data_IF_348846229411
#
_entry.id   IF_348846229411
#
_cell.length_a   1.000
_cell.length_b   1.000
_cell.length_c   1.000
_cell.angle_alpha   90.00
_cell.angle_beta   90.00
_cell.angle_gamma   90.00
#
_symmetry.space_group_name_H-M   'P 1'
#
loop_
_entity.id
_entity.type
_entity.pdbx_description
1 polymer ?
#
# COMPACT_ATOMS: atom_id res chain seq x y z
N UNK A 1 -1.45 -68.40 -11.57
CA UNK A 1 -0.79 -66.63 -11.90
C UNK A 1 -0.09 -66.37 -11.68
N UNK A 2 0.55 -65.38 -13.04
CA UNK A 2 1.78 -65.04 -13.09
C UNK A 2 2.38 -64.32 -11.77
N UNK A 3 3.79 -64.50 -11.24
CA UNK A 3 4.15 -63.47 -10.56
C UNK A 3 4.27 -62.27 -10.96
N UNK A 4 4.39 -61.83 -11.82
CA UNK A 4 4.45 -60.59 -12.52
C UNK A 4 3.51 -59.90 -12.65
N UNK A 5 2.12 -60.40 -12.93
CA UNK A 5 0.88 -59.49 -12.49
C UNK A 5 0.41 -59.64 -10.98
N UNK A 6 0.90 -60.28 -10.56
CA UNK A 6 0.80 -59.92 -8.48
C UNK A 6 1.74 -58.63 -8.16
N UNK A 7 2.98 -58.63 -9.10
CA UNK A 7 3.72 -57.40 -8.68
C UNK A 7 3.63 -56.06 -9.21
N UNK A 8 2.72 -56.20 -10.32
CA UNK A 8 2.16 -55.09 -11.41
C UNK A 8 0.69 -54.38 -10.29
N UNK A 9 0.29 -55.35 -9.95
CA UNK A 9 -1.19 -54.63 -8.83
C UNK A 9 -0.40 -54.04 -7.24
N UNK A 10 0.78 -54.69 -7.16
CA UNK A 10 1.05 -54.39 -5.69
C UNK A 10 1.64 -52.80 -5.92
N UNK A 11 2.80 -52.52 -6.92
CA UNK A 11 3.36 -51.55 -7.00
C UNK A 11 2.01 -50.46 -7.83
N UNK A 12 0.95 -50.63 -8.67
CA UNK A 12 -0.46 -50.14 -8.47
C UNK A 12 -0.50 -49.71 -7.43
N UNK A 13 -1.16 -49.97 -7.16
CA UNK A 13 -1.73 -50.16 -5.58
C UNK A 13 -1.19 -49.29 -4.94
N UNK A 14 0.44 -48.86 -4.30
CA UNK A 14 1.39 -48.32 -3.65
C UNK A 14 1.23 -46.86 -4.04
N UNK A 15 1.40 -46.72 -5.63
CA UNK A 15 1.04 -45.95 -6.31
C UNK A 15 0.47 -45.10 -6.02
N UNK A 16 -0.93 -45.48 -6.24
CA UNK A 16 -2.54 -44.94 -5.93
C UNK A 16 -2.49 -44.65 -4.42
N UNK A 17 -2.19 -45.00 -3.64
CA UNK A 17 -2.12 -44.67 -1.96
C UNK A 17 -0.89 -43.69 -2.11
N UNK A 18 0.22 -43.65 -2.92
CA UNK A 18 1.06 -42.52 -2.36
C UNK A 18 0.26 -41.28 -3.46
N UNK A 19 -0.30 -41.10 -5.07
CA UNK A 19 -0.94 -40.09 -5.27
C UNK A 19 -2.10 -39.33 -4.63
N UNK A 20 -3.09 -40.36 -3.41
CA UNK A 20 -4.52 -40.30 -2.53
C UNK A 20 -3.71 -39.14 -1.96
N UNK A 21 -2.39 -39.95 -0.81
CA UNK A 21 -1.67 -39.08 0.28
C UNK A 21 -1.57 -37.48 -0.52
N UNK A 22 -0.95 -37.31 -1.32
CA UNK A 22 -0.19 -36.44 -1.57
C UNK A 22 -1.62 -35.80 -2.29
N UNK A 23 -2.55 -35.58 -2.65
CA UNK A 23 -3.73 -34.92 -2.69
C UNK A 23 -4.38 -34.75 -1.91
N UNK A 24 -3.90 -35.50 -0.76
CA UNK A 24 -4.62 -34.54 1.12
C UNK A 24 -3.73 -33.54 1.39
N UNK A 25 -2.31 -33.77 1.21
CA UNK A 25 -1.25 -33.06 1.44
C UNK A 25 -1.83 -31.44 0.46
N UNK A 26 -1.68 -31.67 -0.36
CA UNK A 26 -2.04 -30.29 -1.27
C UNK A 26 -3.16 -29.73 -1.05
N UNK A 27 -4.56 -30.48 -0.74
CA UNK A 27 -5.62 -29.78 -0.10
C UNK A 27 -5.68 -29.38 1.26
N UNK A 28 -4.32 -29.63 1.94
CA UNK A 28 -3.98 -29.06 3.60
C UNK A 28 -3.05 -28.03 3.45
N UNK A 29 -2.35 -27.54 2.38
CA UNK A 29 -1.65 -26.64 2.18
C UNK A 29 -2.01 -25.80 1.69
N UNK A 30 -3.51 -26.02 0.44
CA UNK A 30 -4.21 -24.68 0.41
C UNK A 30 -5.19 -24.37 0.72
N UNK A 31 -5.36 -24.63 1.89
CA UNK A 31 -6.17 -24.43 2.78
C UNK A 31 -5.06 -23.70 3.84
N UNK A 32 -4.31 -23.92 4.49
CA UNK A 32 -3.10 -23.28 5.35
C UNK A 32 -3.05 -22.07 4.53
N UNK A 33 -2.66 -22.06 3.34
CA UNK A 33 -2.19 -20.56 2.59
C UNK A 33 -3.32 -19.93 2.36
N UNK A 34 -4.25 -20.11 2.20
CA UNK A 34 -5.69 -19.33 2.27
C UNK A 34 -5.74 -18.69 3.44
N UNK A 35 -5.50 -18.99 4.63
CA UNK A 35 -5.47 -18.95 6.10
C UNK A 35 -4.41 -17.82 6.27
N UNK A 36 -3.23 -18.14 6.03
CA UNK A 36 -1.99 -17.02 5.91
C UNK A 36 -2.54 -15.41 5.18
N UNK A 37 -3.23 -16.11 4.07
CA UNK A 37 -3.44 -14.77 3.13
C UNK A 37 -4.45 -14.51 4.02
N UNK A 38 -5.43 -14.38 4.69
CA UNK A 38 -6.57 -13.62 5.37
C UNK A 38 -5.80 -13.40 6.93
N UNK A 39 -4.97 -13.57 7.15
CA UNK A 39 -3.95 -13.33 8.80
C UNK A 39 -3.54 -12.31 7.96
N UNK A 40 -2.21 -12.10 7.26
CA UNK A 40 -2.21 -11.35 6.64
C UNK A 40 -2.45 -10.16 6.01
N UNK A 41 -3.51 -10.19 5.28
CA UNK A 41 -4.74 -9.17 4.74
C UNK A 41 -5.00 -7.99 5.75
N UNK A 42 -5.62 -9.42 7.21
CA UNK A 42 -5.90 -8.50 8.56
C UNK A 42 -5.03 -8.05 9.05
N UNK A 43 -3.72 -8.24 9.40
CA UNK A 43 -2.75 -7.64 9.87
C UNK A 43 -1.79 -6.25 8.85
N UNK A 44 -2.39 -6.50 7.86
CA UNK A 44 -1.90 -5.17 7.13
C UNK A 44 -2.84 -3.99 6.93
N UNK A 45 -4.06 -4.61 7.35
CA UNK A 45 -5.54 -3.71 7.57
C UNK A 45 -5.14 -2.90 9.11
N UNK A 46 -4.89 -3.63 9.96
CA UNK A 46 -4.57 -3.52 11.42
C UNK A 46 -3.39 -2.28 11.45
N UNK A 47 -2.65 -2.76 10.64
CA UNK A 47 -1.14 -1.89 10.76
C UNK A 47 -1.57 -0.30 10.25
N UNK A 48 -2.27 -0.07 8.69
CA UNK A 48 -2.41 0.53 8.59
C UNK A 48 -3.47 2.08 9.95
N UNK A 49 -4.58 0.87 10.11
CA UNK A 49 -5.54 1.66 10.96
C UNK A 49 -5.11 2.22 12.14
N UNK A 50 -3.98 1.31 12.62
CA UNK A 50 -3.02 1.92 13.86
C UNK A 50 -2.39 3.18 13.27
N UNK A 51 -1.36 2.83 12.69
CA UNK A 51 -0.59 4.35 12.13
C UNK A 51 -1.49 5.57 12.14
N UNK A 52 -2.61 5.18 11.21
CA UNK A 52 -3.63 6.62 10.81
C UNK A 52 -3.91 6.81 12.25
N UNK A 53 -4.39 6.16 13.25
CA UNK A 53 -4.90 6.34 14.26
C UNK A 53 -4.06 7.20 15.55
N UNK A 54 -2.60 6.48 15.45
CA UNK A 54 -1.73 7.45 16.28
C UNK A 54 -1.16 8.58 15.72
N UNK A 55 -1.29 8.70 14.16
CA UNK A 55 -0.91 9.85 13.30
C UNK A 55 -1.74 11.06 13.69
N UNK A 56 -3.41 10.70 13.98
CA UNK A 56 -4.38 11.80 14.25
C UNK A 56 -4.25 11.90 15.49
N UNK A 57 -4.32 11.29 16.40
CA UNK A 57 -3.97 11.54 17.80
C UNK A 57 -3.23 12.58 18.36
N UNK A 58 -2.14 12.33 17.77
CA UNK A 58 -1.00 13.44 18.05
C UNK A 58 -1.26 14.89 17.29
N UNK A 59 -2.13 14.88 16.85
CA UNK A 59 -2.48 16.70 16.06
C UNK A 59 -2.83 17.19 17.08
N UNK A 60 -2.30 18.81 17.66
CA UNK A 60 -2.81 19.75 17.89
C UNK A 60 -3.34 20.75 16.87
N UNK A 61 -4.29 21.99 17.41
CA UNK A 61 -4.70 22.60 16.48
C UNK A 61 -3.66 23.60 15.85
N UNK A 62 -2.25 24.25 16.55
CA UNK A 62 -1.40 24.57 15.66
C UNK A 62 -0.51 23.93 14.82
N UNK A 63 -0.81 22.97 15.44
CA UNK A 63 -0.02 21.37 14.14
C UNK A 63 -1.19 21.18 13.02
N UNK A 64 -2.37 21.26 13.23
CA UNK A 64 -3.18 21.05 11.84
C UNK A 64 -3.19 22.50 10.77
N UNK A 65 -3.00 23.61 11.92
CA UNK A 65 -3.25 24.96 10.90
C UNK A 65 -2.01 24.56 9.97
N UNK A 66 -0.64 24.44 10.61
CA UNK A 66 0.62 23.75 9.97
C UNK A 66 0.39 23.39 8.49
N UNK A 67 -0.31 21.87 9.20
CA UNK A 67 -0.64 21.09 7.66
C UNK A 67 -1.21 21.30 6.56
N UNK A 68 -2.37 22.35 7.09
CA UNK A 68 -3.51 22.31 5.97
C UNK A 68 -2.78 23.74 5.51
N UNK A 69 -1.85 24.27 5.85
CA UNK A 69 -0.99 25.58 4.96
C UNK A 69 0.18 24.73 3.92
N UNK A 70 0.59 23.72 5.04
CA UNK A 70 1.58 23.80 3.75
C UNK A 70 0.96 22.35 2.50
N UNK A 71 -0.32 22.19 2.87
CA UNK A 71 -0.53 21.07 1.54
C UNK A 71 -1.16 21.98 0.59
N UNK A 72 -1.36 22.75 0.42
CA UNK A 72 -1.75 24.02 -0.58
C UNK A 72 0.03 24.79 -0.90
N UNK A 73 0.49 25.52 0.08
CA UNK A 73 1.32 26.41 -0.45
C UNK A 73 2.42 25.86 0.49
N UNK A 74 3.21 24.76 0.34
CA UNK A 74 4.37 24.93 1.06
C UNK A 74 5.72 26.07 1.31
N UNK A 75 5.64 27.04 0.35
CA UNK A 75 6.60 27.91 0.48
C UNK A 75 6.04 28.64 1.39
N UNK A 76 4.71 28.88 1.83
CA UNK A 76 3.78 29.89 3.13
C UNK A 76 4.93 29.23 4.24
N UNK A 77 5.03 28.03 4.58
CA UNK A 77 6.13 27.40 5.34
C UNK A 77 7.47 27.77 5.85
N UNK A 78 7.51 29.08 6.66
CA UNK A 78 8.71 29.38 6.48
C UNK A 78 8.95 29.67 7.61
N UNK A 79 9.14 28.81 8.79
CA UNK A 79 10.02 28.31 10.32
C UNK A 79 10.33 26.98 10.09
N UNK A 80 11.43 26.91 10.40
CA UNK A 80 11.95 25.04 10.51
C UNK A 80 11.45 24.21 11.14
N UNK A 81 11.14 24.53 12.46
CA UNK A 81 10.00 23.98 12.72
C UNK A 81 9.01 23.27 12.41
N UNK A 82 8.33 24.56 11.30
CA UNK A 82 6.77 24.07 10.68
C UNK A 82 7.38 23.35 9.49
N UNK A 83 8.24 23.15 8.99
CA UNK A 83 8.83 22.48 7.72
C UNK A 83 9.69 21.18 8.25
N UNK A 84 9.59 20.72 9.14
CA UNK A 84 10.47 19.61 9.78
C UNK A 84 9.20 18.80 10.15
N UNK A 85 8.15 19.66 10.76
CA UNK A 85 7.10 18.68 11.24
C UNK A 85 5.70 18.15 9.96
N UNK A 86 5.82 19.25 9.29
CA UNK A 86 5.26 19.01 7.84
C UNK A 86 5.47 17.51 6.95
N UNK A 87 6.99 17.52 6.76
CA UNK A 87 7.79 16.58 6.28
C UNK A 87 7.74 15.46 6.98
N UNK A 88 7.85 15.14 8.51
CA UNK A 88 7.50 14.29 8.97
C UNK A 88 6.01 13.74 8.77
N UNK A 89 5.28 14.36 8.63
CA UNK A 89 3.79 14.21 8.35
C UNK A 89 3.90 13.72 6.66
N UNK A 90 4.45 14.07 5.57
CA UNK A 90 3.88 13.96 4.78
C UNK A 90 4.46 12.74 4.60
N UNK A 91 6.07 12.46 4.94
CA UNK A 91 6.27 10.62 4.98
C UNK A 91 5.60 9.69 5.66
N UNK A 92 5.25 9.40 6.93
CA UNK A 92 3.99 8.90 7.09
C UNK A 92 3.26 8.96 7.08
N UNK A 93 2.43 9.60 5.71
CA UNK A 93 1.19 9.62 5.22
C UNK A 93 1.51 8.78 3.78
N UNK A 94 2.49 9.45 3.23
CA UNK A 94 3.06 8.39 1.92
C UNK A 94 2.82 6.94 2.31
N UNK A 95 3.86 7.08 3.22
CA UNK A 95 4.24 5.34 3.75
C UNK A 95 2.81 4.60 3.87
N UNK A 96 1.43 5.35 4.26
CA UNK A 96 0.65 4.81 4.52
C UNK A 96 0.01 4.68 3.41
N UNK A 97 0.24 5.16 2.47
CA UNK A 97 -1.05 5.57 1.16
C UNK A 97 -0.35 4.54 0.03
N UNK A 98 1.29 4.33 0.44
CA UNK A 98 1.82 3.56 -0.67
C UNK A 98 1.45 1.92 0.11
N UNK A 99 1.87 1.57 1.29
CA UNK A 99 1.70 0.46 1.75
C UNK A 99 -0.26 0.03 1.32
N UNK A 100 -1.35 1.18 1.28
CA UNK A 100 -2.69 0.69 0.68
C UNK A 100 -2.35 0.73 -0.91
N UNK A 101 -1.82 1.24 -1.51
CA UNK A 101 -1.23 1.06 -2.98
C UNK A 101 -0.50 -0.84 -3.18
N UNK A 102 0.39 -1.29 -2.82
CA UNK A 102 0.99 -2.54 -2.41
C UNK A 102 0.53 -3.66 -2.31
N UNK A 103 -0.37 -3.46 -1.04
CA UNK A 103 -1.44 -4.26 -0.50
C UNK A 103 -2.54 -3.81 -1.25
N UNK A 104 -3.21 -3.29 -2.17
CA UNK A 104 -4.62 -3.09 -2.75
C UNK A 104 -5.79 -3.67 -3.05
N UNK A 105 -5.15 -5.63 -3.48
CA UNK A 105 -6.00 -6.77 -3.17
C UNK A 105 -6.76 -6.54 -2.20
N UNK A 106 -5.44 -7.01 -0.93
CA UNK A 106 -5.42 -7.18 0.48
C UNK A 106 -6.41 -6.39 1.32
N UNK A 107 -6.15 -4.94 0.92
CA UNK A 107 -6.75 -3.52 1.60
C UNK A 107 -8.37 -3.38 1.47
N UNK A 108 -8.56 -3.58 0.14
CA UNK A 108 -9.58 -3.73 -0.45
C UNK A 108 -9.66 -1.90 -1.46
N UNK A 109 -8.87 -1.52 -1.17
CA UNK A 109 -8.51 -0.09 -1.79
C UNK A 109 -8.31 0.04 -3.45
N UNK A 110 -8.58 0.53 -4.22
CA UNK A 110 -8.31 0.86 -5.53
C UNK A 110 -6.74 1.17 -5.67
N UNK A 111 -5.69 0.51 -6.61
CA UNK A 111 -4.25 1.05 -6.73
C UNK A 111 -4.52 2.00 -6.91
N UNK A 112 -3.11 3.14 -6.75
CA UNK A 112 -3.13 4.25 -7.22
C UNK A 112 -3.33 5.65 -6.94
N UNK A 113 -5.17 4.98 -6.91
CA UNK A 113 -6.20 6.03 -7.08
C UNK A 113 -6.12 6.71 -5.45
N UNK A 114 -6.22 6.41 -4.66
CA UNK A 114 -5.85 6.83 -3.48
C UNK A 114 -4.87 7.93 -3.10
N UNK A 115 -3.29 7.59 -3.48
CA UNK A 115 -2.38 8.20 -3.96
C UNK A 115 -2.20 9.15 -4.55
N UNK A 116 -3.28 9.08 -5.70
CA UNK A 116 -3.43 10.31 -7.34
C UNK A 116 -4.62 11.42 -6.48
N UNK A 117 -5.57 10.93 -6.14
CA UNK A 117 -6.41 12.06 -5.59
C UNK A 117 -5.77 12.87 -4.11
N UNK A 118 -4.81 12.25 -3.06
CA UNK A 118 -4.12 13.01 -2.09
C UNK A 118 -2.89 13.80 -2.96
N UNK A 119 -2.09 13.53 -3.47
CA UNK A 119 -1.05 14.18 -4.62
C UNK A 119 -2.09 14.80 -5.05
N UNK A 120 -2.78 14.82 -5.81
CA UNK A 120 -3.41 15.76 -6.83
C UNK A 120 -4.35 16.78 -6.02
N UNK A 121 -5.24 16.69 -5.05
CA UNK A 121 -5.10 17.84 -4.19
C UNK A 121 -4.46 18.49 -3.69
N UNK A 122 -3.01 18.20 -2.96
CA UNK A 122 -2.15 18.67 -2.82
C UNK A 122 -1.19 19.24 -3.13
N UNK A 123 -0.95 20.17 -3.93
CA UNK A 123 0.21 21.05 -4.28
C UNK A 123 1.17 21.08 -3.79
N UNK A 124 1.23 21.81 -2.63
CA UNK A 124 2.09 22.01 -1.64
C UNK A 124 3.36 20.43 -1.06
N UNK A 125 2.50 19.79 -1.46
CA UNK A 125 2.91 17.90 -0.77
C UNK A 125 4.07 17.58 -1.92
N UNK A 126 3.00 17.41 -3.34
CA UNK A 126 3.81 17.52 -4.30
C UNK A 126 5.27 18.60 -4.34
N UNK A 127 5.16 19.95 -4.08
CA UNK A 127 6.30 20.74 -3.93
C UNK A 127 7.37 20.04 -3.11
N UNK A 128 7.09 20.10 -2.38
CA UNK A 128 8.02 19.63 -0.54
C UNK A 128 8.06 18.08 -1.33
N UNK A 129 7.79 16.95 -1.85
CA UNK A 129 8.51 15.96 -2.70
C UNK A 129 9.41 15.82 -3.33
N UNK A 130 9.28 17.00 -4.03
CA UNK A 130 10.65 17.62 -5.11
C UNK A 130 11.35 18.18 -4.87
N UNK A 131 11.28 18.68 -4.03
CA UNK A 131 12.42 20.03 -3.41
C UNK A 131 12.91 19.82 -1.89
N UNK A 132 12.97 18.51 -1.52
CA UNK A 132 13.02 18.22 0.00
C UNK A 132 13.95 17.23 0.26
N UNK A 133 13.82 16.76 1.31
CA UNK A 133 14.84 15.24 1.40
C UNK A 133 13.63 14.13 1.91
N UNK A 134 12.09 14.51 1.56
CA UNK A 134 10.90 13.62 1.78
C UNK A 134 11.62 12.55 1.10
N UNK A 135 11.89 12.78 -0.57
CA UNK A 135 12.46 11.67 -1.51
C UNK A 135 13.54 11.03 -1.10
N UNK A 136 14.21 11.48 -0.76
CA UNK A 136 15.30 10.22 0.00
C UNK A 136 15.32 8.80 1.38
N UNK A 137 14.13 9.45 1.88
CA UNK A 137 13.66 8.86 3.09
C UNK A 137 12.99 7.47 2.83
N UNK A 138 12.77 7.83 1.76
CA UNK A 138 11.42 6.61 1.00
C UNK A 138 12.56 5.42 0.33
N UNK A 139 12.11 3.79 0.40
CA UNK A 139 12.95 3.55 -0.46
C UNK A 139 12.42 3.57 -2.14
N UNK A 140 13.29 2.56 -2.86
CA UNK A 140 13.34 2.44 -4.44
C UNK A 140 12.07 2.44 -4.79
N UNK A 141 11.22 1.36 -4.74
CA UNK A 141 9.90 0.68 -5.22
C UNK A 141 9.12 2.08 -5.04
N UNK A 142 8.88 2.43 -3.41
CA UNK A 142 8.30 3.76 -3.02
C UNK A 142 8.34 4.67 -3.87
N UNK A 143 9.65 5.26 -4.39
CA UNK A 143 9.51 6.33 -5.29
C UNK A 143 9.79 6.27 -6.41
N UNK A 144 9.30 5.20 -7.26
CA UNK A 144 9.12 4.59 -8.43
C UNK A 144 7.49 5.17 -8.44
N UNK A 145 6.33 4.44 -7.68
CA UNK A 145 5.68 4.83 -7.94
C UNK A 145 4.57 6.04 -7.54
N UNK A 146 5.60 6.79 -6.54
CA UNK A 146 5.13 8.22 -6.72
C UNK A 146 6.28 9.38 -7.57
N UNK A 147 7.22 8.85 -8.10
CA UNK A 147 7.56 10.19 -9.81
C UNK A 147 6.66 9.54 -10.58
N UNK A 148 6.36 8.37 -10.76
CA UNK A 148 4.68 8.12 -11.74
C UNK A 148 3.76 9.25 -11.50
N UNK A 149 2.99 8.46 -10.25
CA UNK A 149 1.73 9.63 -10.39
C UNK A 149 2.24 11.06 -10.10
N UNK A 150 3.07 11.61 -9.73
CA UNK A 150 3.62 12.73 -9.32
C UNK A 150 3.97 13.57 -10.64
N UNK A 151 4.21 12.65 -11.93
CA UNK A 151 4.63 13.30 -13.51
C UNK A 151 3.47 13.27 -13.87
N UNK A 152 2.64 12.36 -13.86
CA UNK A 152 1.19 12.49 -14.50
C UNK A 152 0.21 13.45 -14.26
N UNK A 153 0.17 14.00 -12.57
CA UNK A 153 -0.61 14.73 -12.40
C UNK A 153 -0.04 15.98 -12.63
N UNK A 154 1.32 16.51 -12.49
CA UNK A 154 2.02 17.62 -13.04
C UNK A 154 2.11 17.77 -14.58
N UNK A 155 1.79 16.41 -15.22
CA UNK A 155 1.36 16.90 -16.86
C UNK A 155 0.18 17.31 -16.83
N UNK A 156 -0.78 16.77 -16.51
CA UNK A 156 -2.21 17.32 -15.93
C UNK A 156 -2.59 18.31 -15.77
N UNK A 157 -2.39 19.24 -14.71
CA UNK A 157 -2.70 20.28 -14.23
C UNK A 157 -1.20 21.47 -13.72
N UNK A 158 -0.20 20.89 -14.25
CA UNK A 158 0.89 21.86 -13.80
C UNK A 158 1.89 21.84 -12.20
N UNK A 159 2.80 22.16 -12.10
CA UNK A 159 3.40 21.93 -10.44
C UNK A 159 2.69 22.10 -9.78
N UNK A 160 1.77 23.57 -9.55
CA UNK A 160 1.41 24.12 -8.36
C UNK A 160 -0.28 23.61 -9.01
N UNK A 161 -0.87 22.88 -9.69
CA UNK A 161 -2.29 22.74 -10.07
C UNK A 161 -2.84 21.77 -9.33
N UNK A 162 -4.32 21.83 -9.03
CA UNK A 162 -5.08 20.61 -8.02
C UNK A 162 -6.04 20.02 -9.29
N UNK A 163 -5.47 18.73 -8.64
CA UNK A 163 -6.38 18.02 -10.01
C UNK A 163 -7.59 17.51 -8.71
N UNK A 164 -8.52 17.60 -8.40
CA UNK A 164 -9.80 17.32 -8.14
C UNK A 164 -10.62 16.22 -8.68
N UNK A 165 -9.72 15.01 -8.29
CA UNK A 165 -10.62 13.37 -8.79
C UNK A 165 -11.88 13.54 -7.80
N UNK A 166 -13.23 13.55 -8.49
CA UNK A 166 -14.34 12.77 -7.52
C UNK A 166 -14.02 11.42 -7.15
N UNK A 167 -13.89 11.27 -5.39
CA UNK A 167 -14.01 10.29 -4.69
C UNK A 167 -14.69 9.19 -4.78
N UNK A 168 -14.75 7.90 -5.99
CA UNK A 168 -15.84 7.12 -5.63
C UNK A 168 -15.86 6.39 -4.52
N UNK A 169 -15.35 6.32 -3.42
CA UNK A 169 -15.57 6.02 -2.17
C UNK A 169 -16.78 5.44 -1.40
N UNK A 170 -16.65 4.13 -1.47
CA UNK A 170 -15.71 3.17 -1.30
C UNK A 170 -16.13 2.58 -2.81
N UNK A 171 -14.76 2.50 -3.28
CA UNK A 171 -14.01 1.72 -4.78
C UNK A 171 -15.05 0.74 -4.74
N UNK A 172 -16.30 0.44 -6.34
CA UNK A 172 -16.71 -0.50 -6.63
C UNK A 172 -15.35 -1.69 -7.14
N UNK A 173 -15.15 -2.61 -6.75
CA UNK A 173 -14.89 -3.71 -7.12
C UNK A 173 -15.22 -4.54 -8.50
#
# INVERSE_FOLDING_TARGET
MDLVVIAQIITGTATLIVAIVLLFQLRQQNLQLRLQHKDFAQQIKNQIGERRTSATLSLTSSMRETLVKGRYDYSALKKTEERTFFHQWVISTLEIMIMKNLYSEETGHQESQHLKEYLGSSPGVRHAYRNSTIRQQLDLDSVNIIDEIVREIDEEVGLDGILETESSYPYKK
#
